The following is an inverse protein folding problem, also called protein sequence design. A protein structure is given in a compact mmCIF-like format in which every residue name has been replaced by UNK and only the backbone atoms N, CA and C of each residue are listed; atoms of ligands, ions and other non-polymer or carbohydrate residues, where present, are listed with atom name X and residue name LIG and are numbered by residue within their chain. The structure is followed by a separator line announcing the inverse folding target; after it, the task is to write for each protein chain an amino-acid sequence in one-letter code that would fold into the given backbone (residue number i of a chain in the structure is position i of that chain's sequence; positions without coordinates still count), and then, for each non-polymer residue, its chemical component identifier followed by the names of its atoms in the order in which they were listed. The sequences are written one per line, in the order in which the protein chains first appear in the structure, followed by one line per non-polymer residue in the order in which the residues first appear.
data_IF_889720908333
#
_entry.id   IF_889720908333
#
_cell.length_a   1.000
_cell.length_b   1.000
_cell.length_c   1.000
_cell.angle_alpha   90.00
_cell.angle_beta   90.00
_cell.angle_gamma   90.00
#
_symmetry.space_group_name_H-M   'P 1'
#
loop_
_entity.id
_entity.type
_entity.pdbx_description
1 polymer ?
#
# COMPACT_ATOMS: atom_id res chain seq x y z
N UNK A 1 -6.91 -3.10 13.56
CA UNK A 1 -8.11 -2.09 13.11
C UNK A 1 -7.63 -2.15 11.30
N UNK A 2 -8.82 -2.17 10.70
CA UNK A 2 -8.90 -1.97 8.89
C UNK A 2 -8.70 -0.94 8.51
N UNK A 3 -8.40 -0.48 7.43
CA UNK A 3 -8.62 1.20 7.18
C UNK A 3 -9.00 0.64 5.28
N UNK A 4 -10.30 1.16 4.73
CA UNK A 4 -10.09 1.04 3.53
C UNK A 4 -9.17 2.13 2.43
N UNK A 5 -8.59 1.92 1.41
CA UNK A 5 -7.73 2.67 0.70
C UNK A 5 -8.36 3.22 -0.41
N UNK A 6 -7.77 4.19 -0.94
CA UNK A 6 -8.10 4.40 -2.32
C UNK A 6 -8.70 3.20 -3.68
N UNK A 7 -9.60 2.90 -4.30
CA UNK A 7 -9.62 2.25 -5.04
C UNK A 7 -8.92 2.32 -6.45
N UNK A 8 -8.06 1.42 -7.08
CA UNK A 8 -6.88 1.33 -7.72
C UNK A 8 -7.21 1.12 -9.21
N UNK A 9 -7.24 1.61 -10.02
CA UNK A 9 -7.68 0.67 -11.44
C UNK A 9 -6.83 -0.42 -11.92
N UNK A 10 -8.06 -1.29 -12.62
CA UNK A 10 -7.82 -2.74 -13.17
C UNK A 10 -6.32 -2.68 -13.71
N UNK A 11 -5.87 -2.11 -14.77
CA UNK A 11 -4.36 -1.83 -15.14
C UNK A 11 -3.60 -1.48 -13.97
N UNK A 12 -3.79 -1.03 -13.40
CA UNK A 12 -2.68 -0.52 -11.97
C UNK A 12 -2.56 -1.80 -10.80
N UNK A 13 -3.55 -2.47 -10.81
CA UNK A 13 -3.83 -3.73 -9.78
C UNK A 13 -2.15 -4.31 -9.78
N UNK A 14 -2.30 -5.00 -11.10
CA UNK A 14 -1.26 -5.48 -11.42
C UNK A 14 0.35 -5.25 -11.01
N UNK A 15 0.66 -3.73 -11.34
CA UNK A 15 1.45 -3.02 -11.30
C UNK A 15 1.61 -3.42 -9.53
N UNK A 16 0.75 -2.73 -8.80
CA UNK A 16 0.66 -2.83 -7.04
C UNK A 16 0.71 -4.45 -6.52
N UNK A 17 0.43 -5.44 -7.39
CA UNK A 17 0.79 -7.00 -6.88
C UNK A 17 2.26 -6.87 -7.12
N UNK A 18 2.50 -6.62 -8.29
CA UNK A 18 4.31 -7.32 -8.98
C UNK A 18 4.42 -8.60 -8.97
N UNK A 19 5.30 -8.91 -9.75
CA UNK A 19 5.50 -10.39 -10.29
C UNK A 19 5.22 -10.81 -8.90
N UNK A 20 4.67 -12.24 -8.88
CA UNK A 20 4.75 -13.08 -8.07
C UNK A 20 4.53 -12.25 -6.62
N UNK A 21 3.75 -11.11 -6.52
CA UNK A 21 3.19 -10.56 -5.19
C UNK A 21 4.19 -9.76 -4.58
N UNK A 22 5.78 -9.72 -5.71
CA UNK A 22 6.48 -8.91 -4.51
C UNK A 22 6.34 -7.07 -4.50
N UNK A 23 5.34 -6.39 -5.20
CA UNK A 23 5.03 -5.10 -4.99
C UNK A 23 4.75 -4.62 -3.62
N UNK A 24 3.45 -5.95 -3.58
CA UNK A 24 2.48 -6.06 -2.81
C UNK A 24 3.39 -6.27 -1.19
N UNK A 25 4.35 -7.26 -1.06
CA UNK A 25 5.03 -7.86 -0.04
C UNK A 25 5.93 -6.76 0.55
N UNK A 26 6.69 -6.30 -0.73
CA UNK A 26 7.27 -5.13 -0.12
C UNK A 26 6.87 -3.79 0.16
N UNK A 27 5.37 -2.97 -0.14
CA UNK A 27 4.67 -2.33 0.44
C UNK A 27 4.20 -2.37 1.79
N UNK A 28 4.01 -4.29 2.28
CA UNK A 28 3.62 -4.36 3.64
C UNK A 28 5.01 -4.29 4.56
N UNK A 29 6.31 -4.90 3.88
CA UNK A 29 6.71 -4.48 5.01
C UNK A 29 7.66 -3.51 5.16
N UNK A 30 6.94 -2.55 3.94
CA UNK A 30 7.46 -1.30 4.17
C UNK A 30 6.58 -0.18 4.88
N UNK A 31 5.49 -0.47 5.25
CA UNK A 31 4.67 0.34 5.46
C UNK A 31 4.38 -0.72 7.16
N UNK A 32 4.82 -1.57 7.65
CA UNK A 32 4.26 -1.96 8.98
C UNK A 32 3.63 -2.36 9.04
N UNK A 33 2.32 -2.69 8.01
CA UNK A 33 1.11 -3.16 8.43
C UNK A 33 0.94 -4.60 8.62
N UNK A 34 -0.53 -5.46 9.19
CA UNK A 34 -0.57 -6.24 9.55
C UNK A 34 -0.83 -7.37 8.29
N UNK A 35 -1.68 -6.87 7.40
CA UNK A 35 -2.18 -7.38 6.55
C UNK A 35 -2.25 -6.16 5.52
N UNK A 36 -2.07 -6.53 3.85
CA UNK A 36 -2.74 -5.90 2.81
C UNK A 36 -2.87 -6.35 1.81
N UNK A 37 -4.49 -6.16 1.43
CA UNK A 37 -5.46 -7.31 0.76
C UNK A 37 -5.69 -6.15 -0.38
N UNK A 38 -5.57 -6.91 -1.32
CA UNK A 38 -6.18 -6.48 -2.59
C UNK A 38 -6.83 -7.46 -3.28
N UNK A 39 -7.95 -7.02 -4.02
CA UNK A 39 -9.52 -7.61 -4.05
C UNK A 39 -9.01 -7.04 -5.98
N UNK A 40 -7.89 -7.72 -7.03
CA UNK A 40 -7.92 -7.70 -8.27
C UNK A 40 -9.33 -7.63 -9.06
N UNK A 41 -10.56 -8.26 -8.61
CA UNK A 41 -11.67 -8.24 -9.70
C UNK A 41 -12.27 -6.76 -9.48
N UNK A 42 -12.56 -6.45 -8.28
CA UNK A 42 -12.95 -4.97 -7.91
C UNK A 42 -12.02 -3.69 -8.18
N UNK A 43 -10.58 -4.09 -7.44
CA UNK A 43 -9.90 -2.73 -7.87
C UNK A 43 -9.85 -2.80 -6.47
N UNK A 44 -10.18 -2.65 -5.27
CA UNK A 44 -10.63 -2.61 -3.79
C UNK A 44 -9.44 -3.19 -3.26
N UNK A 45 -8.49 -1.98 -2.23
CA UNK A 45 -7.74 -2.01 -1.56
C UNK A 45 -7.74 -1.83 -0.14
N UNK A 46 -7.58 -2.83 0.67
CA UNK A 46 -7.68 -2.71 1.86
C UNK A 46 -6.14 -2.86 2.83
N UNK A 47 -5.90 -1.98 4.11
CA UNK A 47 -4.77 -2.45 4.79
C UNK A 47 -5.70 -2.39 6.66
N UNK A 48 -4.40 -3.77 7.30
CA UNK A 48 -5.15 -4.11 8.15
C UNK A 48 -3.62 -3.42 8.70
N UNK A 49 -3.66 -2.78 10.40
CA UNK A 49 -2.80 -2.72 11.18
C UNK A 49 -3.22 -3.08 12.43
N UNK A 50 -2.06 -3.43 12.76
CA UNK A 50 -1.84 -4.49 14.41
C UNK A 50 -2.15 -3.30 15.85
N UNK A 51 -2.05 -3.76 16.96
CA UNK A 51 -1.59 -3.35 18.04
C UNK A 51 -0.88 -1.76 17.53
N UNK A 52 -1.53 -0.75 18.25
CA UNK A 52 -0.89 0.75 18.11
C UNK A 52 0.55 0.26 19.03
N UNK A 53 1.55 1.00 18.28
CA UNK A 53 3.11 0.80 19.05
C UNK A 53 3.71 -0.22 17.99
N UNK A 54 2.85 -1.46 17.62
CA UNK A 54 3.60 -1.94 16.06
C UNK A 54 3.47 -1.91 15.25
N UNK A 55 3.47 -0.28 14.31
CA UNK A 55 3.66 0.24 13.38
C UNK A 55 3.82 1.48 13.92
N UNK A 56 4.06 2.37 12.74
CA UNK A 56 4.71 3.92 12.77
C UNK A 56 3.59 4.53 12.54
N UNK A 57 2.71 5.05 13.21
CA UNK A 57 1.39 5.91 12.87
C UNK A 57 1.72 6.94 11.50
N UNK A 58 2.80 7.54 11.34
CA UNK A 58 3.05 8.74 10.26
C UNK A 58 2.81 7.78 8.90
N UNK A 59 4.17 6.39 9.16
CA UNK A 59 3.17 5.36 7.68
C UNK A 59 2.51 5.31 7.53
N UNK A 60 1.11 4.71 8.35
CA UNK A 60 0.10 4.81 8.59
C UNK A 60 -0.86 6.27 7.71
N UNK A 61 -0.27 7.30 8.24
CA UNK A 61 -1.21 8.30 7.44
C UNK A 61 -0.66 8.39 6.14
N UNK A 62 0.64 8.11 5.38
CA UNK A 62 0.93 8.60 4.52
C UNK A 62 0.72 7.27 2.96
N UNK A 63 -0.09 5.91 3.56
CA UNK A 63 -0.26 5.08 3.04
C UNK A 63 -1.21 4.96 2.28
N UNK A 64 -2.39 5.54 2.01
CA UNK A 64 -3.04 6.19 1.03
C UNK A 64 -2.90 6.75 0.25
N UNK A 65 -2.17 7.87 0.18
CA UNK A 65 -1.08 8.76 -1.06
C UNK A 65 -0.34 7.45 -1.56
N UNK A 66 -0.07 6.73 -0.81
CA UNK A 66 1.32 5.99 -1.97
C UNK A 66 0.29 4.87 -2.47
N UNK A 67 -0.71 4.48 -2.02
CA UNK A 67 -1.24 3.44 -3.21
C UNK A 67 -2.36 4.29 -4.07
N UNK A 68 -2.52 5.77 -3.92
CA UNK A 68 -3.27 6.40 -4.83
C UNK A 68 -2.05 6.83 -5.70
N UNK A 69 -1.13 7.37 -5.27
CA UNK A 69 0.05 7.62 -6.21
C UNK A 69 0.27 6.48 -7.31
N UNK A 70 0.40 5.16 -6.87
CA UNK A 70 0.25 3.99 -7.70
C UNK A 70 -0.32 4.02 -8.66
N UNK A 71 -1.55 4.07 -7.96
CA UNK A 71 -2.99 4.14 -8.62
C UNK A 71 -2.96 4.92 -10.27
N UNK A 72 -2.13 5.79 -9.89
CA UNK A 72 -2.15 7.20 -10.68
C UNK A 72 -1.45 7.22 -11.84
N UNK A 73 -0.31 6.35 -11.34
CA UNK A 73 0.92 5.72 -13.06
C UNK A 73 2.67 5.71 -12.20
N UNK A 74 2.18 6.30 -11.03
CA UNK A 74 3.91 6.60 -10.25
C UNK A 74 4.59 4.86 -9.71
N UNK A 75 5.86 4.66 -10.16
CA UNK A 75 6.33 3.65 -10.26
C UNK A 75 6.71 3.21 -8.02
N UNK A 76 6.38 1.89 -8.31
CA UNK A 76 6.00 1.12 -6.95
C UNK A 76 7.27 1.61 -6.16
N UNK A 77 8.55 1.48 -6.25
CA UNK A 77 9.76 1.80 -5.73
C UNK A 77 9.53 3.51 -5.36
N UNK A 78 9.32 4.36 -6.27
CA UNK A 78 9.68 5.00 -6.09
C UNK A 78 8.46 6.09 -5.00
N UNK A 79 7.23 4.83 -5.01
CA UNK A 79 6.10 5.73 -4.27
C UNK A 79 6.36 5.08 -2.94
N UNK A 80 6.77 3.85 -2.63
CA UNK A 80 7.68 3.28 -1.25
C UNK A 80 8.01 4.16 -0.47
N UNK A 81 9.51 4.69 -0.91
CA UNK A 81 10.28 6.02 -0.93
C UNK A 81 9.35 7.04 -0.33
N UNK A 82 8.17 7.17 -0.62
CA UNK A 82 7.69 8.62 0.35
C UNK A 82 7.52 8.05 1.78
N UNK A 83 6.73 6.01 1.76
CA UNK A 83 6.93 5.89 3.27
C UNK A 83 8.15 6.14 4.06
N UNK A 84 9.48 5.58 3.63
CA UNK A 84 10.68 5.40 4.08
C UNK A 84 11.12 7.28 4.04
N UNK A 85 10.74 7.97 3.30
CA UNK A 85 11.13 9.31 3.99
C UNK A 85 10.31 9.96 5.16
N UNK A 86 11.63 10.68 5.91
CA UNK A 86 10.90 10.85 7.15
C UNK A 86 10.07 12.54 6.85
N UNK A 87 9.42 13.08 6.21
CA UNK A 87 9.01 14.21 5.29
C UNK A 87 7.73 13.98 5.26
#
# INVERSE_FOLDING_TARGET
MRQPLPRVPKNRIAVLIGSKGATAKSLRNASGCKEFIIDSDTGDVEVVWGEPGTYDPVKAMKFPNVIKAIGRGMAPKAAIQLLEDGH
#
